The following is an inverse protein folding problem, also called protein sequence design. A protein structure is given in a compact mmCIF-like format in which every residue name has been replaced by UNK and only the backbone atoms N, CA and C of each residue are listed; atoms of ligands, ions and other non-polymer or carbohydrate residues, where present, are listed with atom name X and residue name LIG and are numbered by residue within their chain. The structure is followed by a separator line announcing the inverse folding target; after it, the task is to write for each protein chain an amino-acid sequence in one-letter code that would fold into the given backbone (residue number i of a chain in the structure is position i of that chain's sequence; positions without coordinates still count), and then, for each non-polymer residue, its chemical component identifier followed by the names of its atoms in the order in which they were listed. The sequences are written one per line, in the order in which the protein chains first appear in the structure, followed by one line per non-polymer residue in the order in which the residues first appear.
data_IF_271514353689
#
_entry.id   IF_271514353689
#
_cell.length_a   1.000
_cell.length_b   1.000
_cell.length_c   1.000
_cell.angle_alpha   90.00
_cell.angle_beta   90.00
_cell.angle_gamma   90.00
#
_symmetry.space_group_name_H-M   'P 1'
#
loop_
_entity.id
_entity.type
_entity.pdbx_description
1 polymer ?
#
# COMPACT_ATOMS: atom_id res chain seq x y z
N UNK A 1 43.37 -6.04 15.99
CA UNK A 1 41.89 -5.41 15.06
C UNK A 1 40.88 -6.74 15.01
N UNK A 2 41.11 -8.46 15.00
CA UNK A 2 40.65 -9.36 14.65
C UNK A 2 38.93 -9.80 15.79
N UNK A 3 38.55 -9.11 16.61
CA UNK A 3 38.01 -9.33 17.62
C UNK A 3 35.97 -8.61 17.16
N UNK A 4 36.53 -7.74 16.13
CA UNK A 4 35.19 -6.91 15.70
C UNK A 4 34.82 -7.55 14.59
N UNK A 5 35.42 -8.39 14.01
CA UNK A 5 34.37 -8.85 12.69
C UNK A 5 34.41 -10.66 13.07
N UNK A 6 34.91 -11.01 13.95
CA UNK A 6 34.23 -12.34 14.73
C UNK A 6 32.80 -12.23 15.52
N UNK A 7 32.58 -10.79 16.43
CA UNK A 7 31.51 -10.42 16.63
C UNK A 7 30.49 -10.29 15.37
N UNK A 8 30.50 -9.33 14.28
CA UNK A 8 30.02 -9.10 13.02
C UNK A 8 29.38 -10.61 12.73
N UNK A 9 29.89 -11.11 12.32
CA UNK A 9 29.62 -12.89 11.76
C UNK A 9 29.11 -13.74 12.54
N UNK A 10 29.54 -13.50 14.31
CA UNK A 10 27.95 -14.27 15.19
C UNK A 10 27.16 -13.64 14.79
N UNK A 11 26.51 -12.37 14.83
CA UNK A 11 25.31 -11.94 15.04
C UNK A 11 24.63 -11.86 13.64
N UNK A 12 25.64 -12.13 12.01
CA UNK A 12 25.35 -13.04 10.86
C UNK A 12 24.48 -14.21 11.16
N UNK A 13 25.49 -14.61 11.72
CA UNK A 13 24.77 -16.64 11.80
C UNK A 13 24.10 -16.55 12.93
N UNK A 14 23.71 -15.86 13.74
CA UNK A 14 22.51 -15.32 14.81
C UNK A 14 20.91 -15.20 13.76
N UNK A 15 21.29 -13.97 13.12
CA UNK A 15 20.62 -13.98 12.62
C UNK A 15 19.57 -14.89 11.27
N UNK A 16 20.72 -15.14 10.72
CA UNK A 16 20.23 -16.47 9.38
C UNK A 16 19.04 -17.40 10.93
N UNK A 17 19.79 -18.12 11.86
CA UNK A 17 18.77 -19.09 12.51
C UNK A 17 17.67 -18.48 12.81
N UNK A 18 17.79 -17.01 12.96
CA UNK A 18 16.43 -16.53 13.54
C UNK A 18 15.38 -16.04 12.59
N UNK A 19 15.70 -15.83 11.18
CA UNK A 19 14.90 -15.70 10.30
C UNK A 19 14.11 -17.00 9.96
N UNK A 20 15.38 -18.10 9.82
CA UNK A 20 14.92 -19.54 9.65
C UNK A 20 13.42 -20.31 11.08
N UNK A 21 13.73 -19.99 11.62
CA UNK A 21 12.30 -19.81 12.60
C UNK A 21 11.24 -19.11 12.68
N UNK A 22 11.72 -17.59 11.90
CA UNK A 22 10.19 -16.88 11.92
C UNK A 22 9.10 -17.31 10.12
N UNK A 23 9.88 -18.46 9.28
CA UNK A 23 9.36 -18.91 8.54
C UNK A 23 8.72 -19.78 8.78
N UNK A 24 8.73 -20.45 9.86
CA UNK A 24 7.55 -21.30 10.29
C UNK A 24 6.89 -21.06 11.02
N UNK A 25 7.05 -20.23 11.98
CA UNK A 25 6.10 -19.13 12.51
C UNK A 25 4.87 -18.46 12.33
N UNK A 26 5.57 -17.20 11.24
CA UNK A 26 4.34 -16.47 10.70
C UNK A 26 3.11 -17.62 10.16
N UNK A 27 3.51 -18.41 9.24
CA UNK A 27 2.15 -19.26 8.72
C UNK A 27 1.12 -19.91 10.14
N UNK A 28 1.98 -20.06 10.93
CA UNK A 28 1.03 -20.62 12.46
C UNK A 28 0.20 -19.42 12.84
N UNK A 29 0.94 -18.27 13.34
CA UNK A 29 0.70 -17.14 14.11
C UNK A 29 -0.96 -16.68 13.05
N UNK A 30 -0.58 -16.84 11.85
CA UNK A 30 -1.55 -16.24 10.59
C UNK A 30 -2.78 -17.32 10.86
N UNK A 31 -2.74 -18.49 11.13
CA UNK A 31 -3.45 -20.18 11.87
C UNK A 31 -4.28 -19.70 12.93
N UNK A 32 -3.57 -19.37 13.67
CA UNK A 32 -4.19 -18.87 15.05
C UNK A 32 -5.22 -17.69 15.00
N UNK A 33 -4.78 -16.73 13.86
CA UNK A 33 -5.18 -15.44 14.04
C UNK A 33 -4.72 -14.47 14.19
N UNK A 34 -3.49 -14.66 14.88
CA UNK A 34 -2.58 -13.45 15.38
C UNK A 34 -2.03 -12.57 14.15
N UNK A 35 -3.13 -11.90 13.35
CA UNK A 35 -2.28 -11.18 11.75
C UNK A 35 -1.46 -10.26 12.72
N UNK A 36 -1.83 -9.38 12.99
CA UNK A 36 -1.07 -7.83 13.68
C UNK A 36 0.37 -8.51 14.06
N UNK A 37 0.61 -9.38 14.73
CA UNK A 37 1.69 -10.07 15.25
C UNK A 37 2.41 -11.07 14.11
N UNK A 38 1.90 -11.76 13.10
CA UNK A 38 2.11 -12.29 12.32
C UNK A 38 3.23 -11.35 10.80
N UNK A 39 2.19 -9.89 10.83
CA UNK A 39 2.41 -9.14 9.74
C UNK A 39 4.15 -8.61 10.61
N UNK A 40 3.88 -8.08 11.43
CA UNK A 40 5.26 -7.52 12.04
C UNK A 40 6.11 -8.45 12.11
N UNK A 41 6.17 -10.00 12.30
CA UNK A 41 7.47 -10.94 12.06
C UNK A 41 7.60 -11.13 10.73
N UNK A 42 6.54 -10.92 9.75
CA UNK A 42 6.72 -11.21 8.12
C UNK A 42 7.46 -9.86 7.63
N UNK A 43 7.40 -8.32 8.31
CA UNK A 43 8.01 -7.56 8.29
C UNK A 43 9.02 -7.23 8.71
N UNK A 44 9.64 -8.13 9.95
CA UNK A 44 10.77 -7.76 10.47
C UNK A 44 11.52 -8.58 9.20
N UNK A 45 11.07 -9.99 9.49
CA UNK A 45 11.94 -11.02 8.69
C UNK A 45 12.99 -10.49 7.29
N UNK A 46 12.14 -9.52 6.48
CA UNK A 46 12.46 -8.86 5.64
C UNK A 46 12.35 -9.99 4.15
N UNK A 47 11.53 -10.56 4.26
CA UNK A 47 10.94 -11.54 3.16
C UNK A 47 9.27 -10.88 2.36
N UNK A 48 9.66 -10.57 1.62
CA UNK A 48 8.53 -9.91 0.64
C UNK A 48 7.17 -10.84 0.39
N UNK A 49 7.78 -11.87 0.11
CA UNK A 49 7.02 -13.37 -0.40
C UNK A 49 6.22 -13.71 0.86
N UNK A 50 6.62 -13.51 2.09
CA UNK A 50 6.02 -13.76 3.60
C UNK A 50 5.10 -12.30 4.08
N UNK A 51 5.77 -11.44 3.83
CA UNK A 51 4.59 -10.09 4.13
C UNK A 51 3.52 -10.31 2.91
N UNK A 52 3.52 -10.44 1.82
CA UNK A 52 2.66 -10.90 0.84
C UNK A 52 1.35 -11.77 1.18
N UNK A 53 2.03 -13.07 1.72
CA UNK A 53 1.41 -14.20 2.13
C UNK A 53 0.12 -13.79 3.41
N UNK A 54 0.41 -12.98 4.53
CA UNK A 54 -0.12 -12.33 5.45
C UNK A 54 -0.81 -11.47 5.23
N UNK A 55 -0.56 -10.46 4.25
CA UNK A 55 -1.26 -9.46 3.42
C UNK A 55 -2.33 -10.08 2.84
N UNK A 56 -2.19 -10.97 1.87
CA UNK A 56 -3.03 -11.70 1.43
C UNK A 56 -4.17 -12.47 2.22
N UNK A 57 -4.02 -13.28 3.38
CA UNK A 57 -4.72 -13.20 4.16
C UNK A 57 -5.67 -12.93 4.85
N UNK A 58 -5.35 -11.36 5.46
CA UNK A 58 -5.99 -10.39 6.09
C UNK A 58 -6.87 -9.68 5.30
N UNK A 59 -6.00 -9.40 4.22
CA UNK A 59 -7.28 -9.02 3.02
C UNK A 59 -8.51 -10.04 2.44
N UNK A 60 -8.28 -11.53 2.46
CA UNK A 60 -9.47 -12.32 2.52
C UNK A 60 -10.64 -12.24 3.67
N UNK A 61 -9.60 -12.41 4.61
CA UNK A 61 -10.49 -12.74 6.25
C UNK A 61 -11.27 -11.30 7.06
N UNK A 62 -10.76 -10.03 6.97
CA UNK A 62 -10.79 -8.69 7.16
C UNK A 62 -11.38 -7.78 6.35
N UNK A 63 -12.28 -6.89 7.27
CA UNK A 63 -12.78 -5.54 6.06
C UNK A 63 -11.72 -4.67 5.52
N UNK A 64 -11.82 -4.28 4.75
CA UNK A 64 -10.61 -2.96 4.07
C UNK A 64 -10.50 -2.29 4.78
N UNK A 65 -11.16 -1.76 5.83
CA UNK A 65 -10.93 -0.81 6.85
C UNK A 65 -9.76 -1.04 7.97
N UNK A 66 -9.96 -2.17 8.75
CA UNK A 66 -9.09 -2.69 9.55
C UNK A 66 -7.58 -3.13 9.13
N UNK A 67 -7.71 -3.61 7.80
CA UNK A 67 -6.70 -4.09 6.87
C UNK A 67 -5.87 -2.36 6.71
N UNK A 68 -6.61 -1.26 5.87
CA UNK A 68 -5.60 0.03 5.93
C UNK A 68 -4.99 0.06 7.32
N UNK A 69 -5.49 0.56 8.75
CA UNK A 69 -5.05 0.61 10.25
C UNK A 69 -3.53 -0.38 10.14
N UNK A 70 -3.61 -1.15 10.06
CA UNK A 70 -2.65 -2.25 10.39
C UNK A 70 -1.43 -1.92 9.15
N UNK A 71 -1.86 -1.78 7.94
CA UNK A 71 -0.79 -1.31 6.85
C UNK A 71 0.04 0.08 6.94
N UNK A 72 -0.73 1.01 7.37
CA UNK A 72 -0.43 2.33 8.02
C UNK A 72 0.60 2.43 8.68
N UNK A 73 0.21 1.51 10.16
CA UNK A 73 1.43 1.58 11.34
C UNK A 73 3.00 0.96 10.42
N UNK A 74 2.53 -0.02 9.14
CA UNK A 74 4.30 -0.55 9.04
C UNK A 74 4.84 -0.21 7.12
N UNK A 75 5.36 0.47 6.85
CA UNK A 75 5.43 1.38 5.81
C UNK A 75 6.38 0.49 4.96
N UNK A 76 7.16 -0.97 4.66
CA UNK A 76 7.39 -1.68 4.50
C UNK A 76 6.09 -2.48 3.48
N UNK A 77 5.06 -3.20 4.64
CA UNK A 77 3.84 -3.49 4.09
C UNK A 77 2.98 -2.66 3.55
N UNK A 78 2.99 -1.48 3.57
CA UNK A 78 2.05 -0.49 2.89
C UNK A 78 2.63 0.13 1.51
N UNK A 79 4.26 0.10 1.47
CA UNK A 79 4.64 -0.03 -0.15
C UNK A 79 4.62 -1.44 -1.01
N UNK A 80 4.36 -2.78 -0.20
CA UNK A 80 4.10 -3.47 -0.90
C UNK A 80 2.36 -3.84 -1.39
N UNK A 81 1.68 -3.31 -0.90
CA UNK A 81 0.11 -3.24 -1.10
C UNK A 81 -0.21 -2.34 -1.80
N UNK A 82 0.37 -0.93 -1.78
CA UNK A 82 0.62 0.12 -2.87
C UNK A 82 1.19 -0.65 -4.21
N UNK A 83 2.01 -1.17 -4.31
CA UNK A 83 2.52 -1.51 -5.35
C UNK A 83 1.41 -2.65 -6.09
N UNK A 84 1.35 -3.90 -5.16
CA UNK A 84 0.31 -4.81 -5.61
C UNK A 84 -1.01 -3.98 -6.12
N UNK A 85 -1.66 -3.40 -5.41
CA UNK A 85 -3.16 -2.57 -5.44
C UNK A 85 -3.33 -1.67 -6.89
N UNK A 86 -1.84 -1.05 -7.56
CA UNK A 86 -1.45 -0.26 -9.02
C UNK A 86 -1.29 -1.30 -9.88
N UNK A 87 -1.07 -2.54 -9.59
CA UNK A 87 -1.36 -3.86 -11.02
C UNK A 87 -2.82 -4.34 -10.64
N UNK A 88 -3.17 -4.75 -9.89
CA UNK A 88 -4.42 -5.47 -9.74
C UNK A 88 -6.05 -4.99 -8.95
N UNK A 89 -5.87 -3.98 -8.05
CA UNK A 89 -7.25 -3.36 -7.83
C UNK A 89 -7.17 -1.72 -7.81
N UNK A 90 -7.27 -1.20 -8.71
CA UNK A 90 -6.98 0.16 -8.67
C UNK A 90 -8.00 1.10 -7.27
N UNK A 91 -9.28 0.82 -7.27
CA UNK A 91 -10.44 1.17 -6.36
C UNK A 91 -9.92 0.98 -5.30
N UNK A 92 -9.66 -0.02 -4.68
CA UNK A 92 -8.96 -0.04 -3.15
C UNK A 92 -7.78 0.64 -3.12
N UNK A 93 -7.07 1.15 -3.82
CA UNK A 93 -6.16 2.19 -3.78
C UNK A 93 -6.42 3.27 -3.55
N UNK A 94 -7.88 3.84 -4.13
CA UNK A 94 -8.14 4.83 -3.50
C UNK A 94 -8.96 5.17 -2.17
N UNK A 95 -9.30 4.11 -2.17
CA UNK A 95 -10.43 4.16 -0.84
C UNK A 95 -8.88 4.37 0.20
N UNK A 96 -7.67 3.31 -0.11
CA UNK A 96 -6.53 3.92 1.07
C UNK A 96 -6.64 5.17 0.80
N UNK A 97 -5.91 5.90 -0.19
CA UNK A 97 -5.63 7.41 -0.23
C UNK A 97 -6.54 8.11 0.52
N UNK A 98 -7.92 7.73 -0.07
CA UNK A 98 -8.94 8.63 1.14
C UNK A 98 -8.82 8.39 2.35
N UNK A 99 -8.51 7.17 2.98
CA UNK A 99 -8.40 6.55 4.37
C UNK A 99 -7.13 7.57 5.38
N UNK A 100 -6.07 7.85 4.30
CA UNK A 100 -4.39 8.40 4.50
C UNK A 100 -4.78 9.38 4.70
N UNK A 101 -5.72 10.15 3.98
CA UNK A 101 -5.40 11.43 4.16
C UNK A 101 -4.81 12.31 2.62
N UNK A 102 -4.30 11.25 1.96
CA UNK A 102 -3.29 11.54 0.78
C UNK A 102 -3.91 11.71 -0.26
N UNK A 103 -5.06 13.25 -0.64
CA UNK A 103 -5.73 13.58 -1.49
C UNK A 103 -5.06 13.84 -2.65
N UNK A 104 -3.67 14.39 -2.68
CA UNK A 104 -2.91 14.51 -3.81
C UNK A 104 -2.71 13.56 -4.79
N UNK A 105 -2.42 12.39 -3.93
CA UNK A 105 -2.38 10.88 -4.95
C UNK A 105 -3.80 10.37 -4.89
N UNK A 106 -4.86 11.07 -4.52
CA UNK A 106 -5.91 10.23 -5.26
C UNK A 106 -6.11 11.20 -6.57
N UNK A 107 -5.87 12.55 -5.92
CA UNK A 107 -5.90 13.40 -7.31
C UNK A 107 -5.17 13.22 -8.68
N UNK A 108 -4.29 12.94 -8.29
CA UNK A 108 -2.82 12.02 -9.66
C UNK A 108 -3.80 11.10 -9.91
N UNK A 109 -4.58 10.25 -9.47
CA UNK A 109 -5.04 8.71 -9.68
C UNK A 109 -5.91 8.67 -10.57
N UNK A 110 -7.06 10.00 -10.22
CA UNK A 110 -8.23 10.39 -10.70
C UNK A 110 -7.51 11.05 -12.06
N UNK A 111 -6.94 11.87 -11.88
CA UNK A 111 -6.15 12.69 -13.37
C UNK A 111 -5.78 12.02 -14.23
N UNK A 112 -5.10 10.43 -14.06
CA UNK A 112 -4.12 9.26 -14.81
C UNK A 112 -5.34 8.66 -15.32
N UNK A 113 -6.74 8.46 -14.74
CA UNK A 113 -7.56 7.50 -15.54
C UNK A 113 -8.74 8.47 -16.53
N UNK A 114 -8.96 9.95 -16.09
CA UNK A 114 -9.24 10.85 -16.63
C UNK A 114 -8.64 10.76 -18.29
N UNK A 115 -7.14 10.69 -17.94
CA UNK A 115 -6.45 10.62 -19.39
C UNK A 115 -6.25 9.36 -20.02
N UNK A 116 -6.32 8.40 -19.38
CA UNK A 116 -6.73 6.90 -20.20
C UNK A 116 -7.78 6.88 -21.14
N UNK A 117 -8.98 7.57 -20.27
CA UNK A 117 -10.10 7.27 -20.61
C UNK A 117 -10.10 8.87 -22.09
N UNK A 118 -9.82 9.85 -21.79
CA UNK A 118 -8.98 10.33 -23.26
C UNK A 118 -8.58 9.86 -24.42
N UNK A 119 -7.54 8.71 -24.08
CA UNK A 119 -6.96 7.79 -25.36
C UNK A 119 -7.77 6.77 -25.98
N UNK A 120 -8.86 7.08 -25.17
CA UNK A 120 -9.86 5.62 -26.40
C UNK A 120 -10.33 6.82 -27.57
N UNK A 121 -10.52 6.39 -28.89
CA UNK A 121 -11.20 6.70 -30.06
C UNK A 121 -12.61 6.52 -30.12
N UNK A 122 -12.97 5.82 -29.54
CA UNK A 122 -14.53 5.78 -28.94
C UNK A 122 -14.82 6.55 -28.47
N UNK A 123 -14.46 7.61 -27.22
CA UNK A 123 -14.67 8.41 -26.33
C UNK A 123 -14.65 10.00 -27.05
N UNK A 124 -13.78 9.97 -27.86
CA UNK A 124 -13.44 11.47 -28.76
C UNK A 124 -14.22 12.00 -29.96
N UNK A 125 -15.34 11.10 -30.13
CA UNK A 125 -16.38 11.62 -31.92
C UNK A 125 -17.92 12.06 -30.63
N UNK A 126 -17.66 12.66 -30.14
CA UNK A 126 -18.97 14.02 -30.39
C UNK A 126 -20.31 13.43 -29.57
N UNK A 127 -20.39 12.65 -28.33
CA UNK A 127 -21.31 12.30 -27.47
C UNK A 127 -21.47 13.27 -26.00
N UNK A 128 -22.37 13.10 -25.50
CA UNK A 128 -22.55 13.42 -24.21
C UNK A 128 -21.81 12.90 -22.73
N UNK A 129 -21.04 11.73 -23.29
CA UNK A 129 -20.24 10.87 -22.54
C UNK A 129 -19.03 11.71 -21.85
N UNK A 130 -19.04 12.73 -22.13
CA UNK A 130 -17.45 13.61 -21.63
C UNK A 130 -17.91 14.03 -20.32
N UNK A 131 -19.36 14.16 -19.86
CA UNK A 131 -19.59 14.61 -18.28
C UNK A 131 -18.79 13.86 -17.21
N UNK A 132 -18.64 12.11 -17.42
CA UNK A 132 -17.57 11.65 -16.63
C UNK A 132 -16.57 11.91 -16.55
N UNK A 133 -16.28 12.40 -17.70
CA UNK A 133 -14.16 12.91 -17.56
C UNK A 133 -14.09 14.34 -17.16
N UNK A 134 -15.02 14.94 -17.53
CA UNK A 134 -15.08 16.62 -16.66
C UNK A 134 -15.26 16.35 -15.29
N UNK A 135 -16.35 15.44 -14.97
CA UNK A 135 -16.64 15.12 -13.15
C UNK A 135 -15.07 14.55 -12.99
N UNK A 136 -14.43 13.76 -13.35
CA UNK A 136 -13.44 13.23 -13.13
C UNK A 136 -11.85 14.31 -12.77
N UNK A 137 -12.10 15.18 -13.61
CA UNK A 137 -10.84 16.48 -13.95
C UNK A 137 -11.40 17.24 -12.83
N UNK A 138 -12.71 17.54 -13.25
CA UNK A 138 -13.28 18.64 -11.37
C UNK A 138 -12.74 18.35 -10.46
N UNK A 139 -13.41 16.80 -10.44
CA UNK A 139 -12.82 16.33 -8.67
C UNK A 139 -11.43 15.98 -8.35
N UNK A 140 -10.79 15.94 -9.84
CA UNK A 140 -8.91 16.21 -9.07
C UNK A 140 -8.50 17.48 -9.03
N UNK A 141 -9.07 18.85 -9.77
CA UNK A 141 -8.56 19.53 -9.35
C UNK A 141 -9.30 20.67 -8.55
N UNK A 142 -10.38 19.84 -7.91
CA UNK A 142 -10.98 20.36 -6.58
C UNK A 142 -9.92 19.70 -5.47
N UNK A 143 -9.70 18.66 -5.38
CA UNK A 143 -8.76 18.08 -4.57
C UNK A 143 -7.18 18.60 -4.20
N UNK A 144 -6.65 19.13 -5.26
CA UNK A 144 -5.41 19.53 -5.62
C UNK A 144 -5.95 21.18 -5.19
N UNK A 145 -6.82 21.61 -5.00
CA UNK A 145 -6.83 22.82 -4.39
C UNK A 145 -7.25 23.36 -2.54
N UNK A 146 -7.58 21.97 -2.45
CA UNK A 146 -7.76 21.73 -0.86
C UNK A 146 -6.07 21.55 -0.29
N UNK A 147 -5.72 20.61 -0.91
CA UNK A 147 -4.45 20.10 -0.43
C UNK A 147 -3.53 21.76 -0.68
N UNK A 148 -3.40 22.49 -1.30
CA UNK A 148 -2.96 23.21 -1.51
C UNK A 148 -3.17 24.43 -0.18
N UNK A 149 -4.78 24.46 -0.34
CA UNK A 149 -5.04 25.26 1.12
C UNK A 149 -4.43 24.83 2.43
N UNK A 150 -5.01 23.57 2.52
CA UNK A 150 -4.41 23.20 4.09
C UNK A 150 -2.48 23.36 4.11
N UNK A 151 -2.17 23.23 2.84
CA UNK A 151 -0.44 23.74 3.30
C UNK A 151 -0.34 25.28 3.37
N UNK A 152 -0.79 25.60 3.23
CA UNK A 152 -0.81 27.50 3.28
C UNK A 152 -1.41 28.19 4.59
N UNK A 153 -1.94 26.79 5.26
CA UNK A 153 -3.03 27.63 6.53
C UNK A 153 -2.41 27.13 7.47
N UNK A 154 -1.20 26.03 7.33
CA UNK A 154 -0.91 25.05 8.32
C UNK A 154 0.96 25.35 8.86
N UNK A 155 1.43 27.15 7.65
CA UNK A 155 2.56 27.48 8.26
C UNK A 155 1.93 29.07 9.18
#
# INVERSE_FOLDING_TARGET
MASSFDFALGLKSARVGLIRLTLFQVPLLVGIGEDDRALTKATESGDIDLVYLVLFHILQKRPALELFGMIQARPIARDLFIRYARCYKHEFLKDFFLYTGQLHDVAYLLWKESWELAKNPMATKGSPLHTPLIKLIEKAQNLFAEVYLTSTFSS
#
